data_IF_774046724483
#
_entry.id   IF_774046724483
#
_cell.length_a   1.000
_cell.length_b   1.000
_cell.length_c   1.000
_cell.angle_alpha   90.00
_cell.angle_beta   90.00
_cell.angle_gamma   90.00
#
_symmetry.space_group_name_H-M   'P 1'
#
loop_
_entity.id
_entity.type
_entity.pdbx_description
1 polymer ?
#
# COMPACT_ATOMS: atom_id res chain seq x y z
N UNK A 1 -22.99 44.97 39.54
CA UNK A 1 -24.08 45.69 40.41
C UNK A 1 -25.35 46.36 39.99
N UNK A 2 -24.91 47.89 38.74
CA UNK A 2 -25.58 48.38 37.90
C UNK A 2 -26.30 47.43 37.09
N UNK A 3 -25.91 46.73 36.55
CA UNK A 3 -26.73 45.39 35.64
C UNK A 3 -27.97 44.96 36.58
N UNK A 4 -27.20 44.32 37.95
CA UNK A 4 -28.42 43.50 38.38
C UNK A 4 -29.81 44.69 38.71
N UNK A 5 -29.49 46.18 39.13
CA UNK A 5 -30.54 46.65 39.23
C UNK A 5 -31.60 46.99 38.38
N UNK A 6 -30.84 47.51 37.32
CA UNK A 6 -31.15 47.30 35.78
C UNK A 6 -32.55 46.19 35.17
N UNK A 7 -31.98 44.95 35.87
CA UNK A 7 -32.55 43.86 35.63
C UNK A 7 -34.27 43.86 36.24
N UNK A 8 -33.73 44.13 37.44
CA UNK A 8 -34.90 44.25 38.54
C UNK A 8 -35.75 45.57 38.40
N UNK A 9 -35.22 46.39 37.80
CA UNK A 9 -35.99 47.74 38.00
C UNK A 9 -37.90 47.80 37.83
N UNK A 10 -38.50 46.28 38.15
CA UNK A 10 -39.93 46.28 38.02
C UNK A 10 -40.60 46.07 39.03
N UNK A 11 -39.18 45.53 39.96
CA UNK A 11 -39.56 45.85 41.69
C UNK A 11 -39.80 47.10 42.13
N UNK A 12 -39.70 48.38 41.66
CA UNK A 12 -39.84 49.91 42.28
C UNK A 12 -41.29 49.70 41.92
N UNK A 13 -41.77 49.26 40.70
CA UNK A 13 -43.22 49.63 40.66
C UNK A 13 -44.16 48.60 41.46
N UNK A 14 -43.77 48.02 42.49
CA UNK A 14 -44.54 47.33 43.10
C UNK A 14 -45.13 48.12 44.77
N UNK A 15 -45.79 47.45 45.11
CA UNK A 15 -46.42 48.00 46.76
C UNK A 15 -46.06 47.36 47.58
N UNK A 16 -45.88 47.71 48.84
CA UNK A 16 -45.59 47.58 50.14
C UNK A 16 -45.85 45.92 50.75
N UNK A 17 -47.05 45.41 50.26
CA UNK A 17 -47.85 44.34 50.27
C UNK A 17 -46.94 43.35 49.54
N UNK A 18 -47.35 43.61 48.26
CA UNK A 18 -46.53 43.05 47.13
C UNK A 18 -45.01 42.67 47.56
N UNK A 19 -44.53 43.42 47.61
CA UNK A 19 -42.98 43.28 48.03
C UNK A 19 -42.87 42.61 49.17
N UNK A 20 -43.52 42.20 49.97
CA UNK A 20 -43.85 42.07 51.55
C UNK A 20 -44.03 40.62 50.91
N UNK A 21 -45.01 40.19 50.18
CA UNK A 21 -45.23 38.50 49.33
C UNK A 21 -44.18 38.15 48.57
N UNK A 22 -43.44 39.03 48.19
CA UNK A 22 -42.38 38.11 47.13
C UNK A 22 -41.19 38.10 48.04
N UNK A 23 -41.31 38.90 49.23
CA UNK A 23 -40.07 38.81 50.06
C UNK A 23 -40.53 37.20 50.36
N UNK A 24 -41.22 36.96 51.07
CA UNK A 24 -41.77 35.90 51.99
C UNK A 24 -42.16 34.30 51.09
N UNK A 25 -42.24 34.98 49.44
CA UNK A 25 -42.14 33.56 49.11
C UNK A 25 -41.39 33.83 47.42
N UNK A 26 -40.32 32.55 47.89
CA UNK A 26 -38.83 32.41 47.22
C UNK A 26 -39.39 32.18 45.58
N UNK A 27 -40.78 31.43 45.73
CA UNK A 27 -41.19 30.76 44.13
C UNK A 27 -41.70 32.07 43.50
N UNK A 28 -42.49 32.56 43.91
CA UNK A 28 -42.71 33.80 43.22
C UNK A 28 -41.75 35.24 42.69
N UNK A 29 -40.58 34.99 43.57
CA UNK A 29 -39.07 35.81 43.11
C UNK A 29 -38.74 35.11 41.92
N UNK A 30 -38.60 34.02 41.96
CA UNK A 30 -38.11 32.62 40.55
C UNK A 30 -39.13 32.74 39.95
N UNK A 31 -40.27 33.06 40.05
CA UNK A 31 -41.07 33.17 38.59
C UNK A 31 -40.72 34.71 38.01
N UNK A 32 -40.93 35.38 38.72
CA UNK A 32 -40.47 36.95 38.50
C UNK A 32 -38.57 37.09 37.43
N UNK A 33 -37.90 36.25 38.40
CA UNK A 33 -36.50 36.14 37.73
C UNK A 33 -36.48 35.41 36.68
N UNK A 34 -37.57 34.56 36.29
CA UNK A 34 -37.44 33.94 34.66
C UNK A 34 -38.17 34.71 33.99
N UNK A 35 -39.10 36.12 34.14
CA UNK A 35 -39.72 36.92 33.30
C UNK A 35 -38.39 37.94 33.08
N UNK A 36 -37.35 37.91 33.53
CA UNK A 36 -35.96 39.05 32.83
C UNK A 36 -35.68 38.13 32.04
N UNK A 37 -35.04 39.26 30.74
CA UNK A 37 -34.93 39.37 29.58
C UNK A 37 -33.62 38.77 29.06
N UNK A 38 -32.79 38.83 29.69
CA UNK A 38 -31.82 37.90 30.04
C UNK A 38 -32.04 36.50 30.38
N UNK A 39 -32.55 35.82 31.56
CA UNK A 39 -32.83 34.75 31.63
C UNK A 39 -33.92 33.81 30.03
N UNK A 40 -34.86 34.37 29.52
CA UNK A 40 -35.39 34.73 28.38
C UNK A 40 -34.77 34.15 27.40
N UNK A 41 -33.64 34.97 26.87
CA UNK A 41 -32.70 34.92 25.90
C UNK A 41 -32.11 33.69 25.93
N UNK A 42 -31.30 33.50 27.30
CA UNK A 42 -30.79 32.31 27.45
C UNK A 42 -31.34 30.73 27.03
N UNK A 43 -32.59 30.96 28.07
CA UNK A 43 -33.47 30.12 27.57
C UNK A 43 -34.01 29.54 26.19
N UNK A 44 -34.02 30.51 25.87
CA UNK A 44 -34.25 30.23 24.20
C UNK A 44 -32.96 30.26 23.48
N UNK A 45 -31.51 30.36 23.63
CA UNK A 45 -30.63 29.88 23.53
C UNK A 45 -29.97 29.08 23.72
N UNK A 46 -30.82 28.01 24.78
CA UNK A 46 -30.62 26.60 25.27
C UNK A 46 -31.37 25.86 24.42
N UNK A 47 -32.71 26.30 24.19
CA UNK A 47 -33.67 25.62 23.23
C UNK A 47 -33.59 25.31 21.94
N UNK A 48 -32.76 26.68 20.98
CA UNK A 48 -32.07 26.71 19.82
C UNK A 48 -30.85 25.45 20.03
N UNK A 49 -30.35 25.32 20.67
CA UNK A 49 -29.04 24.96 21.07
C UNK A 49 -29.39 23.17 20.73
N UNK A 50 -30.60 22.93 21.65
CA UNK A 50 -30.84 21.60 22.38
C UNK A 50 -31.61 20.50 20.51
N UNK A 51 -32.65 21.79 20.07
CA UNK A 51 -32.71 21.36 18.58
C UNK A 51 -31.89 21.32 17.79
N UNK A 52 -31.00 22.06 18.06
CA UNK A 52 -29.84 21.92 16.36
C UNK A 52 -28.90 20.53 17.32
N UNK A 53 -28.61 20.29 18.44
CA UNK A 53 -27.29 19.11 18.97
C UNK A 53 -28.36 17.92 18.46
N UNK A 54 -29.79 17.79 18.39
CA UNK A 54 -31.19 17.02 18.41
C UNK A 54 -30.55 16.77 17.29
N UNK A 55 -30.71 17.43 16.10
CA UNK A 55 -31.14 17.39 14.65
C UNK A 55 -29.65 17.05 13.81
N UNK A 56 -28.81 17.22 14.63
CA UNK A 56 -27.19 16.89 14.52
C UNK A 56 -26.86 15.21 14.60
N UNK A 57 -27.40 14.60 15.76
CA UNK A 57 -27.45 13.70 16.47
C UNK A 57 -28.36 12.96 15.56
N UNK A 58 -29.42 13.05 15.11
CA UNK A 58 -30.21 12.15 14.28
C UNK A 58 -29.90 12.06 12.51
N UNK A 59 -29.20 13.25 12.38
CA UNK A 59 -28.68 13.17 10.93
C UNK A 59 -27.05 12.54 11.34
N UNK A 60 -26.32 12.20 12.05
CA UNK A 60 -25.19 11.12 12.67
C UNK A 60 -25.19 10.53 12.56
N UNK A 61 -27.01 9.61 13.64
CA UNK A 61 -27.11 8.08 13.38
C UNK A 61 -27.77 7.60 12.42
N UNK A 62 -28.29 8.75 11.23
CA UNK A 62 -28.44 8.56 10.19
C UNK A 62 -27.52 8.18 9.13
N UNK A 63 -26.51 8.82 9.30
CA UNK A 63 -25.06 8.35 8.46
C UNK A 63 -24.23 7.32 8.71
N UNK A 64 -24.37 6.51 10.33
CA UNK A 64 -23.86 5.53 10.68
C UNK A 64 -23.62 4.39 9.86
N UNK A 65 -25.08 3.56 9.51
CA UNK A 65 -25.18 2.39 8.64
C UNK A 65 -24.39 2.49 7.33
N UNK A 66 -24.51 3.73 6.48
CA UNK A 66 -23.96 3.98 5.74
C UNK A 66 -22.17 3.84 5.29
N UNK A 67 -21.67 4.35 6.57
CA UNK A 67 -20.58 4.55 6.93
C UNK A 67 -19.90 3.13 7.39
N UNK A 68 -20.55 2.38 8.05
CA UNK A 68 -20.48 1.01 8.32
C UNK A 68 -20.58 0.49 7.42
N UNK A 69 -21.16 0.05 6.50
CA UNK A 69 -21.19 -0.75 5.56
C UNK A 69 -20.10 -0.37 4.04
N UNK A 70 -19.71 1.00 4.17
CA UNK A 70 -18.70 1.51 3.17
C UNK A 70 -17.49 0.92 3.87
N UNK A 71 -17.20 1.28 5.42
CA UNK A 71 -15.88 0.89 5.77
C UNK A 71 -15.86 -1.00 5.82
N UNK A 72 -17.31 -1.84 5.98
CA UNK A 72 -16.99 -3.04 5.14
C UNK A 72 -16.73 -3.45 3.90
N UNK A 73 -16.97 -2.86 3.16
CA UNK A 73 -17.05 -3.07 1.65
C UNK A 73 -15.37 -2.52 1.25
N UNK A 74 -14.96 -1.86 1.58
CA UNK A 74 -13.22 -1.08 1.81
C UNK A 74 -12.47 -2.44 2.43
N UNK A 75 -12.89 -2.97 4.09
CA UNK A 75 -11.92 -3.70 4.31
C UNK A 75 -12.05 -5.44 3.29
N UNK A 76 -13.13 -5.68 2.90
CA UNK A 76 -13.68 -6.53 1.66
C UNK A 76 -12.89 -6.90 0.70
N UNK A 77 -12.32 -5.53 -0.32
CA UNK A 77 -11.91 -5.34 -1.11
C UNK A 77 -10.21 -5.04 -0.88
N UNK A 78 -10.22 -4.54 0.54
CA UNK A 78 -8.59 -4.69 0.94
C UNK A 78 -8.02 -5.97 1.30
N UNK A 79 -8.73 -6.92 1.51
CA UNK A 79 -8.27 -8.03 1.95
C UNK A 79 -8.63 -8.86 0.46
N UNK A 80 -9.07 -9.41 -0.53
CA UNK A 80 -9.05 -9.05 -1.78
C UNK A 80 -7.66 -8.43 -2.17
N UNK A 81 -7.56 -7.39 -2.60
CA UNK A 81 -6.58 -6.79 -2.83
C UNK A 81 -4.88 -7.41 -2.22
N UNK A 82 -5.18 -7.78 -1.03
CA UNK A 82 -3.76 -8.22 -0.60
C UNK A 82 -3.82 -9.49 -0.75
N UNK A 83 -4.99 -10.65 -1.19
CA UNK A 83 -4.71 -11.97 -1.52
C UNK A 83 -4.29 -11.78 -3.02
N UNK A 84 -4.85 -11.42 -3.81
CA UNK A 84 -4.52 -11.28 -5.06
C UNK A 84 -2.93 -10.78 -5.42
N UNK A 85 -2.48 -9.71 -4.54
CA UNK A 85 -0.91 -9.27 -4.24
C UNK A 85 -0.41 -10.45 -3.76
N UNK A 86 -0.34 -11.14 -2.94
CA UNK A 86 0.13 -12.60 -2.50
C UNK A 86 -0.04 -13.23 -3.32
N UNK A 87 -0.73 -13.64 -4.42
CA UNK A 87 -0.84 -14.75 -5.46
C UNK A 87 0.00 -14.45 -6.58
N UNK A 88 0.02 -13.40 -6.74
CA UNK A 88 1.12 -12.61 -7.79
C UNK A 88 2.58 -12.51 -7.28
N UNK A 89 2.99 -12.35 -5.76
CA UNK A 89 3.91 -12.51 -5.41
C UNK A 89 4.77 -13.79 -5.40
N UNK A 90 3.58 -14.62 -4.77
CA UNK A 90 3.83 -16.42 -5.05
C UNK A 90 4.91 -16.67 -6.52
N UNK A 91 3.74 -16.18 -7.12
CA UNK A 91 3.92 -16.82 -8.82
C UNK A 91 5.26 -16.22 -9.02
N UNK A 92 5.15 -14.94 -9.00
CA UNK A 92 6.68 -14.09 -9.16
C UNK A 92 7.77 -14.85 -8.65
N UNK A 93 7.73 -14.58 -7.71
CA UNK A 93 9.06 -15.90 -6.56
C UNK A 93 9.46 -17.20 -6.94
N UNK A 94 8.38 -17.93 -7.56
CA UNK A 94 8.60 -19.27 -8.31
C UNK A 94 8.83 -19.38 -9.47
N UNK A 95 8.81 -17.61 -10.37
CA UNK A 95 9.28 -18.14 -11.80
C UNK A 95 10.62 -16.88 -11.99
N UNK A 96 10.30 -16.01 -10.71
CA UNK A 96 11.92 -14.84 -11.83
C UNK A 96 12.96 -15.43 -11.40
N UNK A 97 13.59 -16.63 -10.94
CA UNK A 97 15.25 -17.27 -11.76
C UNK A 97 14.41 -18.09 -12.58
N UNK A 98 14.18 -18.27 -13.07
CA UNK A 98 14.10 -18.89 -14.09
C UNK A 98 13.72 -18.50 -15.95
N UNK A 99 13.48 -16.70 -15.38
CA UNK A 99 13.08 -16.33 -16.83
C UNK A 99 14.47 -14.90 -16.90
N UNK A 100 15.23 -14.74 -15.82
CA UNK A 100 16.03 -13.55 -15.73
C UNK A 100 17.14 -13.90 -16.46
N UNK A 101 18.00 -12.49 -16.87
CA UNK A 101 19.16 -12.88 -17.20
C UNK A 101 20.31 -13.50 -16.78
N UNK A 102 20.05 -13.39 -15.25
CA UNK A 102 21.13 -14.68 -14.28
C UNK A 102 20.96 -16.13 -14.93
N UNK A 103 19.20 -16.44 -15.24
CA UNK A 103 18.99 -17.92 -15.48
C UNK A 103 19.91 -18.34 -16.68
N UNK A 104 19.75 -17.28 -17.72
CA UNK A 104 20.31 -17.54 -19.27
C UNK A 104 22.28 -17.47 -18.70
N UNK A 105 22.86 -16.46 -17.84
CA UNK A 105 24.27 -16.43 -17.38
C UNK A 105 24.64 -17.71 -17.10
N UNK A 106 23.79 -18.59 -15.80
CA UNK A 106 24.06 -19.78 -15.47
C UNK A 106 24.11 -20.62 -16.58
N UNK A 107 23.42 -20.85 -17.28
CA UNK A 107 22.47 -22.07 -18.47
C UNK A 107 24.32 -21.76 -19.25
N UNK A 108 24.43 -20.57 -19.89
CA UNK A 108 25.71 -20.23 -20.38
C UNK A 108 27.23 -20.73 -20.00
N UNK A 109 27.20 -20.43 -18.32
CA UNK A 109 28.04 -21.48 -18.18
C UNK A 109 28.03 -22.31 -17.70
N UNK A 110 27.39 -23.28 -17.04
CA UNK A 110 27.44 -24.86 -17.46
C UNK A 110 27.46 -25.24 -18.43
N UNK A 111 26.92 -24.75 -20.22
CA UNK A 111 27.28 -24.88 -21.19
C UNK A 111 28.76 -24.81 -21.42
N UNK A 112 29.23 -24.00 -21.08
CA UNK A 112 30.91 -23.95 -21.60
C UNK A 112 31.38 -24.72 -20.71
N UNK A 113 31.76 -24.88 -19.42
CA UNK A 113 32.12 -25.72 -19.01
C UNK A 113 31.71 -27.49 -19.24
N UNK A 114 30.76 -27.67 -19.53
CA UNK A 114 30.09 -28.99 -20.67
C UNK A 114 30.90 -29.23 -21.82
N UNK A 115 31.70 -27.69 -22.53
CA UNK A 115 32.55 -27.60 -23.77
C UNK A 115 34.16 -28.15 -23.26
N UNK A 116 34.03 -27.45 -22.22
CA UNK A 116 35.25 -27.47 -21.97
C UNK A 116 35.84 -29.23 -21.40
N UNK A 117 34.81 -29.78 -20.85
CA UNK A 117 35.09 -31.47 -20.60
C UNK A 117 35.01 -31.86 -21.42
N UNK A 118 34.39 -32.06 -22.66
CA UNK A 118 34.68 -32.66 -23.71
C UNK A 118 35.83 -31.89 -24.58
N UNK A 119 36.27 -31.35 -24.66
CA UNK A 119 37.20 -30.41 -25.14
C UNK A 119 38.79 -31.57 -24.44
N UNK A 120 39.07 -31.51 -22.72
CA UNK A 120 39.75 -32.34 -21.90
C UNK A 120 39.48 -33.60 -22.23
N UNK A 121 38.57 -34.25 -22.53
CA UNK A 121 38.14 -35.66 -23.19
C UNK A 121 38.33 -35.89 -24.48
N UNK A 122 38.45 -35.07 -25.28
CA UNK A 122 38.90 -35.58 -26.78
C UNK A 122 40.70 -35.53 -26.71
N UNK A 123 41.09 -34.86 -25.92
CA UNK A 123 42.62 -34.56 -25.42
C UNK A 123 42.98 -35.63 -24.72
N UNK A 124 42.52 -35.96 -24.15
CA UNK A 124 42.65 -37.63 -23.17
C UNK A 124 43.11 -38.07 -24.51
N UNK A 125 42.23 -38.72 -25.09
CA UNK A 125 41.47 -39.63 -26.15
C UNK A 125 43.07 -38.86 -27.71
N UNK A 126 43.36 -38.04 -27.54
CA UNK A 126 44.82 -37.33 -28.28
C UNK A 126 45.74 -38.11 -27.66
N UNK A 127 46.26 -37.85 -26.55
CA UNK A 127 47.70 -38.35 -25.28
C UNK A 127 47.56 -40.01 -25.70
N UNK A 128 46.49 -40.16 -25.44
CA UNK A 128 46.48 -41.94 -25.28
C UNK A 128 46.55 -42.76 -27.15
N UNK A 129 46.43 -41.51 -28.12
CA UNK A 129 46.78 -42.18 -28.94
C UNK A 129 48.25 -42.11 -29.58
N UNK A 130 49.18 -40.97 -28.87
CA UNK A 130 50.47 -39.95 -29.05
C UNK A 130 51.34 -41.30 -28.33
N UNK A 131 50.64 -42.19 -26.88
CA UNK A 131 51.43 -42.67 -25.80
C UNK A 131 51.28 -44.42 -26.68
N UNK A 132 50.71 -44.40 -27.89
CA UNK A 132 50.08 -46.12 -28.36
C UNK A 132 49.30 -46.85 -28.19
N UNK A 133 48.54 -46.24 -26.64
CA UNK A 133 47.77 -47.01 -26.28
C UNK A 133 46.34 -47.43 -27.09
N UNK A 134 46.05 -46.77 -28.14
CA UNK A 134 44.84 -46.87 -29.06
C UNK A 134 45.20 -46.50 -30.45
N UNK A 135 44.41 -48.00 -30.78
CA UNK A 135 44.98 -48.42 -32.23
C UNK A 135 44.44 -46.98 -33.21
N UNK A 136 44.72 -46.72 -34.57
CA UNK A 136 44.39 -45.51 -34.94
C UNK A 136 43.06 -45.70 -36.11
N UNK A 137 42.11 -46.11 -35.92
CA UNK A 137 40.97 -46.96 -36.27
C UNK A 137 39.77 -46.30 -35.13
N UNK A 138 40.07 -46.52 -33.49
CA UNK A 138 39.49 -46.28 -32.45
C UNK A 138 39.91 -44.52 -32.06
N UNK A 139 40.42 -44.50 -32.53
CA UNK A 139 41.34 -43.14 -32.21
C UNK A 139 40.49 -42.36 -32.92
N UNK A 140 40.39 -42.27 -34.68
CA UNK A 140 39.26 -41.79 -35.42
C UNK A 140 37.92 -41.53 -35.10
N UNK A 141 37.30 -42.55 -34.74
CA UNK A 141 35.85 -42.80 -34.11
C UNK A 141 35.82 -41.89 -33.37
N UNK A 142 36.35 -42.21 -32.20
CA UNK A 142 36.56 -41.68 -30.86
C UNK A 142 36.71 -39.74 -30.83
N UNK A 143 37.47 -39.79 -31.12
CA UNK A 143 38.28 -38.21 -31.48
C UNK A 143 37.42 -37.92 -32.16
N UNK A 144 36.74 -37.76 -33.41
CA UNK A 144 35.95 -37.00 -34.20
C UNK A 144 34.85 -36.64 -33.61
N UNK A 145 33.77 -38.22 -32.86
CA UNK A 145 33.06 -37.93 -32.17
C UNK A 145 33.02 -36.66 -31.02
N UNK A 146 33.94 -36.92 -30.11
CA UNK A 146 33.70 -36.06 -29.26
C UNK A 146 34.35 -34.51 -29.58
N UNK A 147 34.96 -34.38 -30.70
CA UNK A 147 35.48 -32.93 -31.25
C UNK A 147 34.23 -32.21 -31.84
N UNK A 148 33.32 -32.88 -32.62
CA UNK A 148 32.08 -32.85 -33.42
C UNK A 148 31.08 -32.14 -32.53
N UNK A 149 30.90 -33.20 -30.89
CA UNK A 149 30.38 -32.30 -30.00
C UNK A 149 30.92 -31.26 -29.33
N UNK A 150 32.10 -31.03 -29.07
CA UNK A 150 32.79 -30.08 -28.80
C UNK A 150 32.82 -28.72 -29.81
N UNK A 151 32.81 -28.39 -30.86
CA UNK A 151 32.57 -28.05 -31.79
C UNK A 151 31.00 -27.17 -31.58
N UNK A 152 30.62 -28.23 -31.63
CA UNK A 152 28.96 -27.75 -31.49
C UNK A 152 28.28 -27.08 -30.86
N UNK A 153 28.63 -27.39 -29.43
CA UNK A 153 28.59 -26.76 -27.75
C UNK A 153 29.00 -25.58 -27.77
N UNK A 154 30.83 -25.04 -28.69
CA UNK A 154 31.55 -24.53 -28.76
C UNK A 154 30.57 -23.22 -29.32
N UNK A 155 29.98 -23.18 -30.39
CA UNK A 155 29.33 -22.22 -31.44
C UNK A 155 27.64 -21.79 -31.08
N UNK A 156 27.00 -22.85 -30.21
CA UNK A 156 25.82 -22.66 -28.98
C UNK A 156 26.16 -21.52 -28.19
N UNK A 157 27.47 -21.99 -27.55
CA UNK A 157 27.77 -20.94 -26.07
C UNK A 157 27.96 -19.73 -26.77
N UNK A 158 28.59 -19.49 -27.88
CA UNK A 158 29.19 -18.10 -28.57
C UNK A 158 27.40 -17.48 -29.18
N UNK A 159 26.63 -18.27 -29.90
CA UNK A 159 25.64 -17.96 -30.25
C UNK A 159 24.57 -16.92 -29.06
N UNK A 160 24.60 -18.54 -27.33
CA UNK A 160 24.24 -17.73 -26.45
C UNK A 160 24.73 -16.96 -25.94
N UNK A 161 25.89 -16.12 -25.91
CA UNK A 161 26.49 -15.39 -25.33
C UNK A 161 25.74 -13.66 -26.15
N UNK A 162 25.88 -13.79 -27.69
CA UNK A 162 25.78 -12.63 -28.38
C UNK A 162 24.16 -12.80 -27.30
N UNK A 163 23.04 -13.48 -27.67
CA UNK A 163 21.73 -13.37 -27.62
C UNK A 163 21.53 -12.35 -25.96
N UNK A 164 21.93 -13.10 -25.14
CA UNK A 164 22.92 -12.42 -23.77
C UNK A 164 22.61 -10.92 -23.91
N UNK A 165 23.67 -10.51 -24.66
CA UNK A 165 24.59 -9.14 -24.68
C UNK A 165 23.35 -8.20 -25.60
N UNK A 166 22.45 -8.90 -26.62
CA UNK A 166 21.44 -8.32 -27.37
C UNK A 166 20.49 -7.91 -26.19
N UNK A 167 19.87 -9.08 -25.70
CA UNK A 167 18.97 -8.44 -24.38
C UNK A 167 19.31 -7.64 -23.48
N UNK A 168 20.49 -7.65 -22.62
CA UNK A 168 20.94 -6.43 -22.12
C UNK A 168 21.03 -5.32 -22.39
N UNK A 169 21.07 -4.83 -23.83
CA UNK A 169 21.00 -3.81 -24.66
C UNK A 169 19.56 -3.16 -24.82
N UNK A 170 19.19 -4.19 -25.28
CA UNK A 170 17.69 -3.87 -25.64
C UNK A 170 16.53 -3.66 -24.17
N UNK A 171 16.89 -3.95 -23.21
CA UNK A 171 16.35 -3.49 -21.89
C UNK A 171 17.17 -2.04 -21.05
N UNK A 172 18.23 -2.25 -21.96
CA UNK A 172 19.06 -0.47 -21.38
C UNK A 172 18.51 0.46 -22.14
N UNK A 173 17.16 0.49 -23.54
CA UNK A 173 17.14 1.07 -24.31
C UNK A 173 15.42 1.74 -23.97
N UNK A 174 15.07 0.94 -22.71
CA UNK A 174 13.17 1.08 -22.22
C UNK A 174 13.15 1.64 -20.94
N UNK A 175 14.19 1.74 -20.52
CA UNK A 175 15.16 2.73 -18.83
C UNK A 175 14.85 4.15 -19.11
N UNK A 176 14.08 4.92 -19.90
CA UNK A 176 14.01 6.13 -20.24
C UNK A 176 11.97 6.31 -20.67
N UNK A 177 11.99 6.73 -19.55
CA UNK A 177 10.82 6.91 -19.16
C UNK A 177 9.33 5.96 -18.77
N UNK A 178 9.19 5.40 -17.45
CA UNK A 178 7.49 6.39 -17.07
C UNK A 178 7.80 7.23 -15.93
N UNK A 179 7.90 8.19 -15.38
CA UNK A 179 7.85 9.15 -14.68
C UNK A 179 6.18 9.07 -14.11
N UNK A 180 5.73 7.53 -13.51
CA UNK A 180 4.44 7.79 -12.67
C UNK A 180 4.17 8.62 -11.48
N UNK A 181 3.86 9.80 -11.72
CA UNK A 181 3.56 10.36 -10.30
C UNK A 181 1.89 9.98 -9.88
N UNK A 182 2.47 9.25 -8.59
CA UNK A 182 1.25 9.00 -8.12
C UNK A 182 0.73 10.15 -7.61
N UNK A 183 -0.57 10.67 -6.93
CA UNK A 183 -0.68 11.45 -6.04
C UNK A 183 -0.88 11.04 -4.77
N UNK A 184 0.27 11.61 -4.13
CA UNK A 184 0.07 11.87 -2.73
C UNK A 184 -0.81 11.95 -2.32
N UNK A 185 -1.78 10.69 -1.98
CA UNK A 185 -3.31 10.49 -1.13
C UNK A 185 -2.52 11.48 0.58
N UNK A 186 -3.39 12.91 -0.09
CA UNK A 186 -2.72 14.40 1.33
C UNK A 186 -3.98 14.02 2.54
N UNK A 187 -4.13 12.80 2.73
CA UNK A 187 -5.07 12.81 3.91
C UNK A 187 -4.42 12.58 5.22
N UNK A 188 -4.92 13.32 6.38
CA UNK A 188 -4.35 13.46 7.33
C UNK A 188 -3.27 13.26 8.61
N UNK A 189 -2.29 14.33 8.24
CA UNK A 189 -1.47 14.70 9.49
C UNK A 189 -2.04 15.32 10.53
N UNK A 190 -2.44 15.17 12.11
CA UNK A 190 -3.00 15.51 13.29
C UNK A 190 -1.31 16.32 13.60
N UNK A 191 -2.12 17.48 13.69
CA UNK A 191 -1.05 18.58 14.26
C UNK A 191 -1.88 18.17 16.38
N UNK A 192 -0.78 17.79 16.96
CA UNK A 192 -0.58 18.26 17.94
C UNK A 192 -0.71 19.56 18.49
#
# INVERSE_FOLDING_TARGET
IKSVSENFGFLAHLNTEELRSVLNDESKLEEMVKDVKQCKDIEKEKEMLLVSNRSLAEYNLNQEPMLILSKKQLVELSEICQDLYKSIENKFSGSAPKWGVNSLETKLSVLQMATQEIEEESEGIAESFLDGSVEIDDFLERFMQRRKIMHLRKVKADKMKEIIREHLNSRSSVRTNPQASYPLSSYYRPQN
#
